data_IF_327637815065
#
_entry.id   IF_327637815065
#
_cell.length_a   1.000
_cell.length_b   1.000
_cell.length_c   1.000
_cell.angle_alpha   90.00
_cell.angle_beta   90.00
_cell.angle_gamma   90.00
#
_symmetry.space_group_name_H-M   'P 1'
#
loop_
_entity.id
_entity.type
_entity.pdbx_description
1 polymer ?
#
# COMPACT_ATOMS: atom_id res chain seq x y z
N UNK A 1 17.57 -19.67 20.83
CA UNK A 1 16.02 -20.39 20.42
C UNK A 1 14.79 -19.77 20.17
N UNK A 2 14.88 -18.02 19.27
CA UNK A 2 14.02 -17.30 19.51
C UNK A 2 12.28 -17.89 19.41
N UNK A 3 11.64 -17.71 20.40
CA UNK A 3 9.98 -17.48 20.50
C UNK A 3 9.33 -16.56 19.29
N UNK A 4 9.53 -17.32 17.96
CA UNK A 4 8.53 -16.43 16.71
C UNK A 4 6.87 -16.71 17.03
N UNK A 5 6.88 -15.61 18.13
CA UNK A 5 5.04 -15.24 18.52
C UNK A 5 4.49 -14.82 17.18
N UNK A 6 4.66 -15.63 16.39
CA UNK A 6 3.20 -15.24 14.95
C UNK A 6 2.01 -14.91 15.64
N UNK A 7 1.99 -13.78 15.79
CA UNK A 7 0.92 -13.16 16.46
C UNK A 7 -0.48 -13.01 15.28
N UNK A 8 -0.67 -13.90 14.84
CA UNK A 8 -2.05 -13.75 13.90
C UNK A 8 -3.58 -13.54 14.10
N UNK A 9 -3.31 -12.87 14.77
CA UNK A 9 -4.92 -12.31 15.31
C UNK A 9 -5.91 -12.21 14.62
N UNK A 10 -5.35 -13.28 13.42
CA UNK A 10 -6.83 -13.22 12.13
C UNK A 10 -7.28 -14.48 12.69
N UNK A 11 -8.84 -14.66 13.44
CA UNK A 11 -9.96 -15.67 13.65
C UNK A 11 -10.40 -15.98 12.24
N UNK A 12 -10.30 -16.72 11.53
CA UNK A 12 -9.98 -17.75 10.32
C UNK A 12 -11.84 -19.08 10.83
N UNK A 13 -12.38 -18.61 9.95
CA UNK A 13 -13.34 -19.95 10.36
C UNK A 13 -12.86 -20.86 9.01
N UNK A 14 -12.38 -22.06 9.59
CA UNK A 14 -12.30 -23.12 8.63
C UNK A 14 -12.92 -23.25 7.74
N UNK A 15 -14.33 -23.90 8.52
CA UNK A 15 -15.45 -24.50 8.31
C UNK A 15 -16.17 -23.79 6.81
N UNK A 16 -16.35 -22.51 7.01
CA UNK A 16 -16.63 -21.04 6.38
C UNK A 16 -15.53 -20.85 5.24
N UNK A 17 -14.94 -20.97 5.43
CA UNK A 17 -13.06 -20.77 4.33
C UNK A 17 -13.42 -22.13 3.21
N UNK A 18 -13.55 -23.04 3.75
CA UNK A 18 -13.54 -23.97 2.60
C UNK A 18 -14.58 -24.16 1.54
N UNK A 19 -15.96 -23.96 2.08
CA UNK A 19 -17.54 -23.60 1.50
C UNK A 19 -16.41 -22.28 0.69
N UNK A 20 -16.02 -21.38 0.97
CA UNK A 20 -15.61 -20.45 0.39
C UNK A 20 -14.87 -20.18 -0.33
N UNK A 21 -13.91 -20.84 -0.28
CA UNK A 21 -12.57 -21.86 -1.45
C UNK A 21 -13.50 -22.13 -2.30
N UNK A 22 -14.51 -23.29 -2.22
CA UNK A 22 -15.20 -23.80 -3.51
C UNK A 22 -15.74 -23.35 -4.13
N UNK A 23 -16.59 -21.74 -3.79
CA UNK A 23 -17.07 -21.39 -4.92
C UNK A 23 -16.08 -20.52 -5.82
N UNK A 24 -14.36 -20.01 -4.85
CA UNK A 24 -13.41 -19.47 -5.82
C UNK A 24 -12.65 -19.91 -6.42
N UNK A 25 -12.61 -21.68 -6.54
CA UNK A 25 -12.13 -22.19 -7.51
C UNK A 25 -12.59 -22.60 -8.61
N UNK A 26 -14.43 -22.62 -8.50
CA UNK A 26 -15.04 -22.93 -9.09
C UNK A 26 -15.32 -21.40 -10.44
N UNK A 27 -15.09 -20.71 -9.68
CA UNK A 27 -15.02 -19.29 -10.54
C UNK A 27 -13.74 -19.20 -11.41
N UNK A 28 -12.46 -19.44 -10.65
CA UNK A 28 -11.14 -19.22 -11.17
C UNK A 28 -11.01 -20.97 -12.65
N UNK A 29 -11.89 -21.85 -12.31
CA UNK A 29 -11.80 -22.66 -13.49
C UNK A 29 -12.43 -22.43 -14.49
N UNK A 30 -13.29 -21.67 -14.39
CA UNK A 30 -14.60 -20.75 -15.53
C UNK A 30 -13.44 -19.61 -16.03
N UNK A 31 -12.69 -18.91 -15.52
CA UNK A 31 -12.31 -17.70 -16.05
C UNK A 31 -10.95 -18.09 -16.09
N UNK A 32 -9.83 -19.07 -15.81
CA UNK A 32 -8.63 -19.29 -16.18
C UNK A 32 -8.02 -19.12 -17.54
N UNK A 33 -8.34 -19.62 -18.78
CA UNK A 33 -8.21 -19.56 -19.75
C UNK A 33 -8.64 -18.17 -20.77
N UNK A 34 -9.58 -17.43 -20.41
CA UNK A 34 -10.00 -16.29 -20.59
C UNK A 34 -8.21 -14.89 -20.25
N UNK A 35 -8.49 -15.35 -18.70
CA UNK A 35 -7.33 -14.77 -17.90
C UNK A 35 -6.34 -14.82 -18.56
N UNK A 36 -5.50 -15.86 -18.80
CA UNK A 36 -4.77 -16.34 -19.47
C UNK A 36 -4.13 -15.68 -20.74
N UNK A 37 -5.21 -15.71 -21.94
CA UNK A 37 -4.72 -15.30 -22.98
C UNK A 37 -4.73 -13.89 -23.03
N UNK A 38 -5.82 -13.12 -22.08
CA UNK A 38 -5.41 -11.52 -21.96
C UNK A 38 -4.44 -11.09 -20.93
N UNK A 39 -3.65 -12.07 -20.45
CA UNK A 39 -2.00 -11.85 -19.49
C UNK A 39 -2.93 -11.04 -18.37
N UNK A 40 -4.43 -11.14 -17.81
CA UNK A 40 -4.57 -10.11 -17.12
C UNK A 40 -3.96 -10.10 -15.53
N UNK A 41 -3.60 -8.97 -14.99
CA UNK A 41 -2.96 -8.83 -13.58
C UNK A 41 -3.73 -9.33 -12.70
N UNK A 42 -2.75 -9.72 -11.85
CA UNK A 42 -3.32 -10.46 -10.28
C UNK A 42 -4.56 -9.64 -9.50
N UNK A 43 -4.52 -8.50 -9.71
CA UNK A 43 -5.57 -7.17 -9.12
C UNK A 43 -6.95 -7.52 -9.73
N UNK A 44 -6.86 -7.93 -11.31
CA UNK A 44 -8.09 -8.04 -12.05
C UNK A 44 -8.55 -8.94 -11.85
N UNK A 45 -7.71 -10.14 -11.59
CA UNK A 45 -8.21 -11.76 -11.46
C UNK A 45 -9.40 -11.50 -9.86
N UNK A 46 -8.59 -11.13 -9.28
CA UNK A 46 -9.28 -10.78 -7.60
C UNK A 46 -10.44 -9.90 -7.48
N UNK A 47 -10.26 -9.18 -8.17
CA UNK A 47 -11.88 -8.01 -8.24
C UNK A 47 -12.98 -9.30 -9.09
N UNK A 48 -12.60 -9.63 -10.06
CA UNK A 48 -13.42 -10.28 -10.89
C UNK A 48 -14.37 -11.29 -10.08
N UNK A 49 -13.42 -11.96 -9.33
CA UNK A 49 -14.09 -12.95 -8.47
C UNK A 49 -14.58 -12.43 -7.14
N UNK A 50 -14.58 -11.49 -6.86
CA UNK A 50 -15.12 -10.52 -5.63
C UNK A 50 -16.76 -10.38 -6.32
N UNK A 51 -16.48 -9.25 -7.23
CA UNK A 51 -17.50 -8.77 -7.95
C UNK A 51 -18.55 -10.29 -8.08
N UNK A 52 -18.46 -11.45 -8.88
CA UNK A 52 -18.79 -12.70 -9.36
C UNK A 52 -19.17 -12.88 -8.26
N UNK A 53 -18.56 -12.93 -6.66
CA UNK A 53 -18.83 -13.80 -5.36
C UNK A 53 -20.31 -13.14 -4.71
N UNK A 54 -20.23 -11.34 -5.18
CA UNK A 54 -20.74 -10.46 -4.42
C UNK A 54 -22.48 -10.52 -5.47
N UNK A 55 -22.27 -10.66 -6.76
CA UNK A 55 -23.58 -11.17 -7.15
C UNK A 55 -24.37 -12.46 -7.23
N UNK A 56 -23.65 -13.01 -6.63
CA UNK A 56 -24.53 -14.81 -6.42
C UNK A 56 -24.50 -14.62 -4.67
N UNK A 57 -24.20 -13.55 -4.21
CA UNK A 57 -24.47 -13.48 -2.61
C UNK A 57 -24.05 -14.91 -1.68
N UNK A 58 -22.56 -14.90 -2.29
CA UNK A 58 -21.61 -15.66 -1.67
C UNK A 58 -20.61 -14.85 -0.76
N UNK A 59 -20.55 -15.21 0.43
CA UNK A 59 -19.93 -14.64 1.70
C UNK A 59 -18.52 -14.72 0.72
N UNK A 60 -17.31 -13.98 1.16
CA UNK A 60 -16.03 -14.25 0.78
C UNK A 60 -15.38 -13.50 2.14
N UNK A 61 -15.90 -13.36 3.35
CA UNK A 61 -15.25 -12.74 4.25
C UNK A 61 -13.66 -13.42 4.82
N UNK A 62 -13.70 -14.80 5.01
CA UNK A 62 -12.54 -15.12 5.02
C UNK A 62 -11.00 -15.18 4.14
N UNK A 63 -11.52 -15.32 2.89
CA UNK A 63 -10.85 -15.61 1.35
C UNK A 63 -10.22 -14.23 1.44
N UNK A 64 -11.06 -12.92 1.52
CA UNK A 64 -11.01 -11.87 1.38
C UNK A 64 -9.77 -11.12 2.08
N UNK A 65 -9.48 -11.82 3.70
CA UNK A 65 -8.56 -11.58 4.97
C UNK A 65 -7.27 -11.75 4.24
N UNK A 66 -7.54 -12.82 3.54
CA UNK A 66 -5.75 -13.82 3.40
C UNK A 66 -5.67 -13.32 2.17
N UNK A 67 -6.33 -12.58 0.96
CA UNK A 67 -5.55 -12.16 -0.29
C UNK A 67 -5.39 -10.37 0.02
N UNK A 68 -6.18 -10.05 0.95
CA UNK A 68 -5.53 -8.68 1.56
C UNK A 68 -4.59 -8.75 2.05
N UNK A 69 -4.17 -9.50 3.04
CA UNK A 69 -2.71 -10.06 4.09
C UNK A 69 -1.43 -10.42 2.56
N UNK A 70 -1.83 -11.08 1.87
CA UNK A 70 -0.86 -11.84 0.62
C UNK A 70 -0.53 -11.04 -0.55
N UNK A 71 -1.58 -9.74 -0.87
CA UNK A 71 -1.62 -8.81 -1.63
C UNK A 71 -0.50 -7.59 -1.16
N UNK A 72 -0.64 -7.43 0.42
CA UNK A 72 -0.14 -6.18 0.88
C UNK A 72 1.95 -6.72 0.94
N UNK A 73 1.92 -7.98 0.83
CA UNK A 73 3.26 -8.29 0.92
C UNK A 73 3.64 -8.49 -0.79
N UNK A 74 5.14 -7.46 -0.75
CA UNK A 74 5.44 -7.52 -2.23
C UNK A 74 6.20 -8.88 -2.63
N UNK A 75 5.79 -9.60 -3.59
CA UNK A 75 6.66 -10.62 -4.37
C UNK A 75 7.80 -10.75 -4.31
N UNK A 76 8.39 -9.34 -4.38
CA UNK A 76 10.37 -9.33 -4.66
C UNK A 76 10.64 -7.99 -4.11
N UNK A 77 12.29 -8.18 -3.27
CA UNK A 77 12.58 -7.14 -2.93
C UNK A 77 12.59 -6.11 -3.58
N UNK A 78 12.74 -6.44 -5.00
CA UNK A 78 13.14 -5.30 -6.44
C UNK A 78 12.60 -3.67 -5.90
N UNK A 79 11.20 -3.74 -5.37
CA UNK A 79 10.23 -2.99 -5.09
C UNK A 79 11.16 -1.87 -4.07
N UNK A 80 11.47 -2.93 -2.92
CA UNK A 80 12.25 -1.90 -1.88
C UNK A 80 13.70 -1.34 -2.08
N UNK A 81 14.79 -2.02 -2.69
CA UNK A 81 15.82 -2.38 -3.45
C UNK A 81 15.88 -0.87 -4.41
N UNK A 82 14.62 -0.63 -4.98
CA UNK A 82 14.66 0.76 -5.92
C UNK A 82 14.30 2.06 -4.87
N UNK A 83 14.14 1.99 -4.25
CA UNK A 83 13.27 2.62 -2.67
C UNK A 83 14.74 3.06 -1.93
N UNK A 84 15.84 2.11 -1.69
CA UNK A 84 17.20 2.15 -1.09
C UNK A 84 17.63 2.92 -2.15
N UNK A 85 17.81 2.21 -3.50
CA UNK A 85 18.60 3.28 -4.40
C UNK A 85 18.31 4.53 -4.78
N UNK A 86 16.75 5.08 -4.87
CA UNK A 86 16.59 6.59 -4.48
C UNK A 86 16.85 6.88 -3.55
N UNK A 87 17.15 6.29 -2.16
CA UNK A 87 17.29 7.14 -1.17
C UNK A 87 18.92 7.57 -1.23
N UNK A 88 19.57 6.68 -1.29
CA UNK A 88 21.31 6.79 -1.55
C UNK A 88 21.25 7.73 -2.93
N UNK A 89 20.99 7.67 -3.91
CA UNK A 89 20.93 8.80 -4.57
C UNK A 89 20.42 10.66 -4.04
N UNK A 90 19.54 10.57 -3.72
CA UNK A 90 19.40 12.32 -2.49
C UNK A 90 19.86 12.28 -1.96
N UNK A 91 21.08 11.33 -1.39
CA UNK A 91 21.87 11.37 0.16
C UNK A 91 23.50 11.27 -0.28
N UNK A 92 23.62 10.51 -1.54
CA UNK A 92 24.86 10.80 -2.08
C UNK A 92 25.53 12.09 -3.00
N UNK A 93 24.24 12.58 -3.55
CA UNK A 93 25.11 13.61 -4.11
C UNK A 93 24.97 14.84 -3.66
N UNK A 94 26.61 14.71 -2.76
CA UNK A 94 27.01 16.19 -2.38
C UNK A 94 25.97 17.29 -1.79
N UNK A 95 26.36 16.93 -0.15
CA UNK A 95 25.55 18.46 0.62
C UNK A 95 24.27 18.41 1.03
N UNK A 96 23.40 17.46 0.52
CA UNK A 96 21.90 17.84 0.81
C UNK A 96 21.79 17.08 2.00
N UNK A 97 21.64 17.78 2.86
CA UNK A 97 21.42 17.89 4.75
C UNK A 97 19.94 17.33 4.85
N UNK A 98 19.03 16.41 4.00
CA UNK A 98 17.98 16.61 3.92
C UNK A 98 17.31 15.80 5.48
N UNK A 99 16.45 16.37 6.05
CA UNK A 99 15.87 15.65 7.43
C UNK A 99 15.35 14.30 6.81
N UNK A 100 14.87 13.44 7.41
CA UNK A 100 14.66 11.89 7.88
C UNK A 100 13.05 12.21 6.96
N UNK A 101 12.53 12.78 7.56
CA UNK A 101 10.90 13.44 7.07
C UNK A 101 10.86 14.03 5.83
N UNK A 102 11.82 14.19 5.46
CA UNK A 102 12.07 15.59 4.37
C UNK A 102 12.30 14.37 2.84
N UNK A 103 13.40 13.23 3.14
CA UNK A 103 13.41 12.22 2.46
C UNK A 103 11.86 11.62 2.75
N UNK A 104 11.54 10.69 3.06
CA UNK A 104 10.39 10.65 3.32
C UNK A 104 9.06 10.67 2.19
N UNK A 105 9.14 12.12 2.75
CA UNK A 105 8.21 12.36 1.74
C UNK A 105 8.53 12.83 0.04
N UNK A 106 9.54 13.01 -0.19
CA UNK A 106 10.11 12.72 -1.62
C UNK A 106 9.87 11.20 -2.04
N UNK A 107 10.16 10.35 -0.95
CA UNK A 107 9.81 9.58 -1.70
C UNK A 107 8.53 9.07 -1.97
N UNK A 108 7.87 9.23 -0.71
CA UNK A 108 6.60 9.24 -1.37
C UNK A 108 6.10 9.47 -2.42
N UNK A 109 6.09 10.84 -2.61
CA UNK A 109 5.48 11.54 -3.58
C UNK A 109 6.01 11.26 -4.96
N UNK A 110 7.65 10.71 -5.45
CA UNK A 110 7.90 10.44 -6.38
C UNK A 110 7.59 8.82 -6.67
N UNK A 111 7.32 8.10 -5.74
CA UNK A 111 6.75 6.49 -5.69
C UNK A 111 5.32 6.39 -6.19
N UNK A 112 4.83 7.26 -5.57
CA UNK A 112 3.15 7.10 -6.11
C UNK A 112 2.79 8.17 -7.24
N UNK A 113 3.54 9.14 -7.81
CA UNK A 113 3.72 9.67 -9.12
C UNK A 113 4.65 9.66 -10.04
N UNK A 114 5.67 8.10 -10.01
CA UNK A 114 6.19 7.46 -10.62
C UNK A 114 5.99 7.94 -12.45
N UNK A 115 4.84 7.55 -12.69
CA UNK A 115 4.11 7.21 -13.76
C UNK A 115 3.47 8.31 -14.46
N UNK A 116 3.70 9.58 -13.76
CA UNK A 116 3.47 11.03 -14.09
C UNK A 116 4.77 11.78 -14.69
N UNK A 117 4.32 12.73 -15.64
CA UNK A 117 5.51 13.93 -15.92
C UNK A 117 4.93 15.04 -14.95
N UNK A 118 6.16 15.83 -14.76
CA UNK A 118 5.82 16.97 -14.32
C UNK A 118 4.78 17.75 -14.49
N UNK A 119 4.80 18.35 -16.04
CA UNK A 119 3.35 18.32 -16.53
C UNK A 119 2.20 18.18 -15.93
N UNK A 120 2.05 16.44 -15.95
CA UNK A 120 0.63 15.84 -15.88
C UNK A 120 0.61 15.96 -13.91
N UNK A 121 1.71 15.91 -13.39
CA UNK A 121 1.21 16.09 -11.98
C UNK A 121 1.23 17.59 -11.61
N UNK A 122 1.57 18.81 -11.93
CA UNK A 122 1.28 19.87 -12.32
C UNK A 122 0.00 20.56 -12.87
N UNK A 123 -0.56 19.51 -13.86
CA UNK A 123 -2.14 19.92 -14.13
C UNK A 123 -2.82 19.44 -12.73
N UNK A 124 -2.22 18.29 -11.85
CA UNK A 124 -3.32 17.30 -11.18
C UNK A 124 -3.20 18.41 -9.52
N UNK A 125 -1.99 19.08 -9.55
CA UNK A 125 -2.15 19.98 -8.43
C UNK A 125 -2.95 21.32 -8.91
N UNK A 126 -3.09 21.94 -9.83
CA UNK A 126 -3.91 22.90 -10.25
C UNK A 126 -5.29 22.76 -9.90
N UNK A 127 -5.86 21.40 -10.13
CA UNK A 127 -7.17 21.18 -9.66
C UNK A 127 -7.53 21.37 -8.41
N UNK A 128 -6.66 20.76 -7.73
CA UNK A 128 -6.67 20.14 -6.14
C UNK A 128 -6.43 22.02 -5.23
N UNK A 129 -7.61 22.73 -5.35
CA UNK A 129 -7.62 24.20 -4.61
C UNK A 129 -7.18 23.95 -3.02
N UNK A 130 -7.26 22.86 -2.46
CA UNK A 130 -6.68 22.94 -1.10
C UNK A 130 -5.48 22.94 -0.87
N UNK A 131 -4.72 21.83 -1.43
CA UNK A 131 -3.26 21.66 -1.40
C UNK A 131 -2.30 22.72 -1.71
N UNK A 132 -3.27 23.62 -2.85
CA UNK A 132 -2.49 24.32 -3.25
C UNK A 132 -2.55 25.60 -2.33
N UNK A 133 -3.80 26.11 -1.58
CA UNK A 133 -3.67 27.04 -0.26
C UNK A 133 -2.73 26.52 0.34
N UNK A 134 -2.69 25.14 0.60
CA UNK A 134 -1.68 24.83 1.78
C UNK A 134 -0.13 24.64 1.67
N UNK A 135 0.20 24.54 0.31
CA UNK A 135 1.37 24.37 -0.37
C UNK A 135 1.49 26.34 -0.52
N UNK A 136 1.18 27.11 -0.30
CA UNK A 136 0.83 28.53 -0.42
C UNK A 136 1.08 29.03 0.54
N UNK A 137 0.51 28.55 1.67
CA UNK A 137 0.86 28.74 3.10
C UNK A 137 1.95 29.04 3.72
N UNK A 138 1.64 29.85 5.06
CA UNK A 138 2.82 29.74 5.88
C UNK A 138 2.60 28.37 6.74
N UNK A 139 1.41 28.33 6.82
CA UNK A 139 0.98 27.15 7.98
C UNK A 139 2.34 25.87 7.90
N UNK A 140 2.33 25.79 6.27
CA UNK A 140 4.10 24.72 6.16
C UNK A 140 5.15 24.70 7.13
N UNK A 141 5.31 25.81 7.66
CA UNK A 141 6.50 26.41 8.53
C UNK A 141 6.66 26.87 9.80
N UNK A 142 4.83 26.59 10.43
CA UNK A 142 4.45 26.11 11.80
C UNK A 142 4.43 24.61 12.00
N UNK A 143 5.56 24.45 12.59
CA UNK A 143 5.44 23.07 13.28
C UNK A 143 4.43 22.64 14.16
N UNK A 144 3.51 21.56 14.04
CA UNK A 144 2.56 21.17 15.16
C UNK A 144 3.76 20.17 15.61
N UNK A 145 4.45 20.79 17.13
CA UNK A 145 5.04 19.57 17.84
C UNK A 145 4.40 18.80 18.33
N UNK A 146 3.90 17.34 18.18
CA UNK A 146 2.98 16.18 18.57
C UNK A 146 3.65 15.38 19.24
N UNK A 147 5.36 15.56 19.32
CA UNK A 147 6.47 15.20 20.13
C UNK A 147 6.42 15.43 21.60
N UNK A 148 5.70 16.15 22.30
CA UNK A 148 5.95 16.46 23.73
C UNK A 148 4.89 15.29 24.42
N UNK A 149 4.09 14.96 24.13
CA UNK A 149 2.79 13.85 24.58
C UNK A 149 3.54 12.80 24.98
N UNK A 150 4.71 12.03 25.00
CA UNK A 150 5.78 10.68 25.16
C UNK A 150 6.88 11.01 25.87
N UNK A 151 7.35 11.77 26.80
CA UNK A 151 8.62 11.59 27.63
C UNK A 151 7.53 10.95 28.94
N UNK A 152 8.24 9.81 29.88
CA UNK A 152 7.82 9.62 31.02
C UNK A 152 8.61 10.65 31.62
N UNK A 153 8.11 11.07 32.67
CA UNK A 153 8.36 12.19 33.84
C UNK A 153 9.60 10.76 34.80
N UNK A 154 10.46 11.24 34.40
CA UNK A 154 11.76 10.60 35.08
C UNK A 154 12.01 11.88 36.52
N UNK A 155 11.27 11.02 37.64
CA UNK A 155 10.94 11.34 38.81
C UNK A 155 12.66 11.12 39.64
N UNK A 156 13.42 12.25 39.91
CA UNK A 156 14.42 11.98 41.06
C UNK A 156 14.05 10.79 42.07
#
# INVERSE_FOLDING_TARGET
>A
MENNRNNSNIKLDEDNLFDEFSHVEQIFKSRIHEWQKNSAKVEVKWCEIFECTKAHNIDTTNISKIVEYSLAIPGTNAAVERIFSTINVLWTDEKNRFLVETIKSIIIVKTHFKNLSCNKFYNILLKETRLLDEIGSAQKYTKTTKEEMYMPSSSK
#
